data_IF_653850375688
#
_entry.id   IF_653850375688
#
_cell.length_a   1.000
_cell.length_b   1.000
_cell.length_c   1.000
_cell.angle_alpha   90.00
_cell.angle_beta   90.00
_cell.angle_gamma   90.00
#
_symmetry.space_group_name_H-M   'P 1'
#
loop_
_entity.id
_entity.type
_entity.pdbx_description
1 polymer ?
#
# COMPACT_ATOMS: atom_id res chain seq x y z
N UNK A 1 52.27 -7.06 14.88
CA UNK A 1 52.12 -7.33 14.12
C UNK A 1 50.67 -8.00 14.00
N UNK A 2 49.96 -7.94 12.78
CA UNK A 2 48.46 -7.90 12.89
C UNK A 2 47.73 -9.11 13.15
N UNK A 3 46.73 -9.26 13.87
CA UNK A 3 46.49 -10.58 14.31
C UNK A 3 45.56 -11.47 13.66
N UNK A 4 45.57 -12.49 13.72
CA UNK A 4 44.57 -13.55 13.02
C UNK A 4 42.79 -13.04 12.54
N UNK A 5 42.19 -11.84 12.79
CA UNK A 5 41.64 -11.40 12.23
C UNK A 5 41.50 -10.13 11.17
N UNK A 6 42.80 -10.05 10.14
CA UNK A 6 42.92 -9.73 9.40
C UNK A 6 42.35 -9.58 7.89
N UNK A 7 41.94 -8.68 7.61
CA UNK A 7 41.49 -8.69 5.57
C UNK A 7 42.77 -9.66 5.13
N UNK A 8 42.42 -11.00 4.07
CA UNK A 8 43.86 -11.11 3.34
C UNK A 8 43.64 -10.53 2.25
N UNK A 9 44.87 -10.71 1.77
CA UNK A 9 45.38 -9.90 0.61
C UNK A 9 44.52 -9.48 -0.69
N UNK A 10 44.02 -10.66 -1.11
CA UNK A 10 42.92 -10.64 -1.89
C UNK A 10 41.86 -9.79 -2.13
N UNK A 11 41.19 -9.31 -0.70
CA UNK A 11 40.12 -8.50 -0.19
C UNK A 11 41.09 -7.26 -0.21
N UNK A 12 42.35 -7.10 0.61
CA UNK A 12 42.89 -5.78 0.34
C UNK A 12 43.42 -4.81 -1.26
N UNK A 13 43.65 -5.90 -2.37
CA UNK A 13 43.82 -5.49 -3.19
C UNK A 13 42.55 -5.18 -3.97
N UNK A 14 41.27 -5.63 -3.45
CA UNK A 14 40.00 -5.36 -4.20
C UNK A 14 39.55 -3.99 -3.28
N UNK A 15 39.27 -3.52 -2.19
CA UNK A 15 39.90 -2.58 -1.79
C UNK A 15 40.32 -1.29 -2.42
N UNK A 16 41.74 -1.86 -3.01
CA UNK A 16 42.81 -0.62 -3.45
C UNK A 16 41.94 -0.28 -4.57
N UNK A 17 41.37 -1.21 -5.45
CA UNK A 17 40.79 -1.32 -7.00
C UNK A 17 39.42 0.43 -6.52
N UNK A 18 38.64 -0.47 -5.74
CA UNK A 18 37.62 0.08 -5.58
C UNK A 18 37.44 1.83 -5.82
N UNK A 19 38.83 1.77 -4.31
CA UNK A 19 39.21 3.49 -4.16
C UNK A 19 39.78 3.90 -5.17
N UNK A 20 40.37 3.20 -6.11
CA UNK A 20 41.12 3.67 -7.24
C UNK A 20 39.84 4.56 -8.34
N UNK A 21 38.80 3.62 -8.57
CA UNK A 21 37.63 3.94 -8.83
C UNK A 21 37.10 4.91 -8.39
N UNK A 22 37.08 5.41 -7.62
CA UNK A 22 36.57 6.71 -7.07
C UNK A 22 35.11 6.42 -6.25
N UNK A 23 35.49 5.26 -5.45
CA UNK A 23 34.53 4.88 -4.31
C UNK A 23 35.30 5.65 -3.02
N UNK A 24 34.48 6.11 -1.91
CA UNK A 24 34.95 6.70 -1.02
C UNK A 24 34.40 5.87 0.18
N UNK A 25 33.19 5.12 0.21
CA UNK A 25 32.77 4.89 1.45
C UNK A 25 33.20 3.33 1.91
N UNK A 26 33.57 2.77 3.02
CA UNK A 26 34.25 1.38 3.82
C UNK A 26 32.52 0.66 3.64
N UNK A 27 31.14 1.20 3.67
CA UNK A 27 30.04 0.36 4.16
C UNK A 27 29.77 -0.67 3.19
N UNK A 28 29.04 -1.61 3.25
CA UNK A 28 28.61 -2.36 2.02
C UNK A 28 27.72 -1.42 1.57
N UNK A 29 27.21 -1.56 -0.12
CA UNK A 29 26.28 -1.15 -0.80
C UNK A 29 25.08 -1.95 -0.82
N UNK A 30 24.12 -0.65 -0.89
CA UNK A 30 22.79 -1.54 -1.08
C UNK A 30 22.83 -2.33 -1.84
N UNK A 31 22.34 -3.77 -0.71
CA UNK A 31 21.96 -5.02 -1.41
C UNK A 31 21.12 -5.40 -2.41
N UNK A 32 20.81 -5.70 -3.24
CA UNK A 32 19.70 -5.85 -4.44
C UNK A 32 19.09 -7.48 -3.28
N UNK A 33 18.32 -7.02 -2.71
CA UNK A 33 17.47 -8.35 -2.30
C UNK A 33 16.97 -9.49 -3.04
N UNK A 34 16.35 -10.15 -2.46
CA UNK A 34 15.31 -11.10 -3.56
C UNK A 34 14.25 -10.11 -3.85
N UNK A 35 13.70 -9.95 -4.54
CA UNK A 35 12.26 -9.11 -5.15
C UNK A 35 11.35 -9.98 -4.75
N UNK A 36 10.63 -9.79 -3.93
CA UNK A 36 9.69 -10.58 -3.38
C UNK A 36 8.71 -10.39 -5.24
N UNK A 37 8.35 -11.51 -5.20
CA UNK A 37 7.23 -11.23 -7.11
C UNK A 37 6.04 -10.67 -6.50
N UNK A 38 5.72 -10.11 -5.45
CA UNK A 38 4.70 -9.50 -4.99
C UNK A 38 5.10 -8.16 -5.40
N UNK A 39 5.59 -7.89 -5.61
CA UNK A 39 6.89 -6.38 -5.60
C UNK A 39 7.40 -6.21 -7.23
N UNK A 40 6.58 -6.81 -8.08
CA UNK A 40 7.41 -6.91 -9.58
C UNK A 40 6.24 -5.86 -9.99
N UNK A 41 6.58 -4.46 -10.31
CA UNK A 41 5.76 -3.75 -10.92
C UNK A 41 4.57 -3.76 -11.54
N UNK A 42 4.77 -5.08 -12.90
CA UNK A 42 3.38 -5.45 -13.38
C UNK A 42 2.42 -5.51 -12.13
N UNK A 43 2.53 -6.63 -11.01
CA UNK A 43 2.06 -6.67 -10.08
C UNK A 43 1.06 -6.10 -9.29
N UNK A 44 1.66 -4.87 -9.18
CA UNK A 44 1.38 -3.59 -8.14
C UNK A 44 0.40 -2.64 -9.19
N UNK A 45 0.81 -2.35 -10.65
CA UNK A 45 -0.03 -2.07 -11.55
C UNK A 45 -1.67 -2.76 -12.01
N UNK A 46 -1.26 -3.86 -11.69
CA UNK A 46 -2.68 -4.93 -11.84
C UNK A 46 -3.27 -4.46 -10.57
N UNK A 47 -3.11 -4.27 -9.07
CA UNK A 47 -3.55 -4.42 -7.96
C UNK A 47 -4.18 -2.81 -8.19
N UNK A 48 -3.20 -2.21 -8.76
CA UNK A 48 -3.84 -0.39 -8.74
C UNK A 48 -5.12 -0.62 -10.16
N UNK A 49 -4.73 -1.41 -10.83
CA UNK A 49 -5.67 -1.53 -12.02
C UNK A 49 -7.36 -1.49 -11.36
N UNK A 50 -7.44 -2.72 -10.24
CA UNK A 50 -8.35 -3.03 -9.60
C UNK A 50 -8.98 -2.07 -8.97
N UNK A 51 -8.41 -1.46 -8.10
CA UNK A 51 -8.17 -0.33 -7.16
C UNK A 51 -8.95 0.93 -7.54
N UNK A 52 -8.65 1.29 -8.68
CA UNK A 52 -9.30 2.45 -9.78
C UNK A 52 -10.57 2.12 -10.14
N UNK A 53 -10.51 0.79 -10.63
CA UNK A 53 -11.84 0.90 -11.34
C UNK A 53 -12.94 0.66 -10.20
N UNK A 54 -12.73 -0.20 -9.17
CA UNK A 54 -13.29 0.09 -7.61
C UNK A 54 -13.07 0.42 -6.28
N UNK A 55 -12.82 1.53 -5.80
CA UNK A 55 -12.40 1.80 -4.31
C UNK A 55 -12.85 1.42 -3.51
N UNK A 56 -14.07 0.47 -3.64
CA UNK A 56 -14.54 0.11 -2.63
C UNK A 56 -13.81 -1.46 -2.37
N UNK A 57 -12.92 -2.08 -3.49
CA UNK A 57 -13.08 -3.36 -3.21
C UNK A 57 -12.04 -3.77 -2.09
N UNK A 58 -12.21 -5.22 -1.59
CA UNK A 58 -11.77 -5.83 -0.44
C UNK A 58 -10.63 -6.07 -0.56
N UNK A 59 -9.88 -6.97 0.42
CA UNK A 59 -8.50 -7.09 0.02
C UNK A 59 -8.41 -8.95 -0.52
N UNK A 60 -9.48 -9.45 -0.15
CA UNK A 60 -10.01 -10.85 -0.73
C UNK A 60 -10.25 -10.44 -1.95
N UNK A 61 -11.57 -9.33 -2.78
CA UNK A 61 -11.88 -9.27 -3.71
C UNK A 61 -10.70 -8.78 -4.65
N UNK A 62 -9.40 -8.26 -4.30
CA UNK A 62 -8.79 -8.01 -4.92
C UNK A 62 -8.07 -9.24 -5.51
N UNK A 63 -7.19 -9.83 -4.69
CA UNK A 63 -6.90 -11.28 -4.57
C UNK A 63 -7.62 -11.76 -6.11
N UNK A 64 -8.94 -12.34 -5.33
CA UNK A 64 -9.64 -13.07 -6.87
C UNK A 64 -9.84 -12.12 -7.87
N UNK A 65 -9.59 -10.71 -8.29
CA UNK A 65 -9.79 -10.01 -9.52
C UNK A 65 -8.51 -10.00 -10.19
N UNK A 66 -7.46 -10.70 -10.31
CA UNK A 66 -5.95 -10.64 -10.32
C UNK A 66 -5.68 -11.49 -11.48
N UNK A 67 -4.98 -11.58 -12.38
CA UNK A 67 -4.94 -12.29 -13.59
C UNK A 67 -4.17 -14.04 -12.61
N UNK A 68 -5.11 -14.74 -12.75
CA UNK A 68 -4.68 -16.30 -12.63
C UNK A 68 -3.11 -16.63 -12.42
N UNK A 69 -2.41 -16.19 -13.27
CA UNK A 69 -0.85 -16.18 -12.75
C UNK A 69 -0.27 -15.56 -12.15
N UNK A 70 -1.00 -14.69 -11.17
CA UNK A 70 -0.17 -13.81 -9.78
C UNK A 70 -0.98 -14.53 -8.60
N UNK A 71 -0.01 -15.26 -8.46
CA UNK A 71 -0.88 -15.93 -7.12
C UNK A 71 0.40 -14.46 -5.60
N UNK A 72 -0.57 -13.84 -5.32
CA UNK A 72 -0.50 -13.20 -4.19
C UNK A 72 -1.42 -13.63 -2.62
N UNK A 73 -0.57 -13.34 -1.75
CA UNK A 73 -0.96 -13.31 -0.29
C UNK A 73 -1.62 -12.38 -0.11
N UNK A 74 -3.22 -12.00 0.64
CA UNK A 74 -3.58 -10.98 1.47
C UNK A 74 -2.70 -10.09 2.25
N UNK A 75 -1.63 -10.62 2.49
CA UNK A 75 -0.53 -9.65 3.18
C UNK A 75 0.22 -9.15 2.22
N UNK A 76 0.55 -9.46 0.89
CA UNK A 76 1.26 -8.84 0.26
C UNK A 76 0.46 -7.80 -0.46
N UNK A 77 -1.04 -7.89 -1.01
CA UNK A 77 -2.23 -6.67 -1.29
C UNK A 77 -2.09 -5.98 -0.37
N UNK A 78 -2.00 -5.95 1.13
CA UNK A 78 -1.73 -5.25 1.91
C UNK A 78 -0.77 -4.32 2.17
N UNK A 79 0.32 -5.08 2.20
CA UNK A 79 1.66 -4.21 1.62
C UNK A 79 1.96 -3.08 0.65
N UNK A 80 1.44 -3.69 -0.40
CA UNK A 80 1.38 -3.35 -1.72
C UNK A 80 0.50 -2.17 -1.59
N UNK A 81 -0.27 -1.33 -1.00
CA UNK A 81 -1.71 -0.93 -0.84
C UNK A 81 -0.55 0.57 -0.10
N UNK A 82 -0.44 -0.36 1.21
CA UNK A 82 0.08 0.57 2.10
C UNK A 82 1.24 1.11 1.96
N UNK A 83 2.50 0.58 1.57
CA UNK A 83 3.97 0.83 1.23
C UNK A 83 3.83 1.16 -0.25
N UNK A 84 3.73 0.84 -1.45
CA UNK A 84 3.98 0.71 -2.90
C UNK A 84 3.27 1.71 -3.79
N UNK A 85 2.02 1.43 -2.78
CA UNK A 85 0.90 2.71 -3.51
C UNK A 85 0.49 3.98 -2.56
N UNK A 86 1.38 3.86 -1.79
CA UNK A 86 1.05 4.66 -0.27
C UNK A 86 -0.50 5.02 -0.15
N UNK A 87 -1.38 3.97 0.40
CA UNK A 87 -2.41 4.24 0.30
C UNK A 87 -3.15 3.73 1.97
N UNK A 88 -3.98 4.75 2.63
CA UNK A 88 -3.96 4.84 3.95
C UNK A 88 -5.87 4.32 3.77
N UNK A 89 -6.31 3.18 5.48
CA UNK A 89 -7.72 3.19 5.68
C UNK A 89 -8.28 4.54 6.06
N UNK A 90 -9.02 5.26 5.71
CA UNK A 90 -9.98 6.42 6.10
C UNK A 90 -11.36 5.70 6.60
N UNK A 91 -11.35 5.40 8.11
CA UNK A 91 -12.17 4.88 8.37
C UNK A 91 -13.43 6.37 8.41
N UNK A 92 -14.16 5.60 7.54
CA UNK A 92 -15.98 6.71 8.00
C UNK A 92 -16.49 7.00 9.44
N UNK A 93 -16.25 7.86 9.80
CA UNK A 93 -16.42 8.17 11.66
C UNK A 93 -18.31 7.77 11.24
N UNK A 94 -18.58 6.48 12.68
CA UNK A 94 -19.89 6.19 12.72
C UNK A 94 -21.30 7.72 12.21
N UNK A 95 -22.07 6.67 11.94
CA UNK A 95 -23.14 7.60 11.59
C UNK A 95 -24.19 6.90 13.10
N UNK A 96 -24.88 8.54 13.75
CA UNK A 96 -25.25 8.01 14.88
C UNK A 96 -26.98 7.19 14.70
N UNK A 97 -27.05 6.15 15.26
CA UNK A 97 -27.75 5.30 15.36
C UNK A 97 -29.09 6.08 15.38
N UNK A 98 -28.94 6.83 15.39
CA UNK A 98 -30.20 7.91 15.83
C UNK A 98 -30.25 9.19 15.45
N UNK A 99 -30.65 9.33 14.14
CA UNK A 99 -30.56 10.37 13.68
C UNK A 99 -31.63 11.32 14.25
N UNK A 100 -31.14 12.38 14.73
CA UNK A 100 -31.90 13.66 15.08
C UNK A 100 -32.39 14.34 13.85
N UNK A 101 -34.08 15.17 14.48
CA UNK A 101 -34.68 15.56 13.42
C UNK A 101 -34.17 16.82 12.35
N UNK A 102 -32.62 17.12 13.28
CA UNK A 102 -31.66 18.16 12.60
C UNK A 102 -30.67 17.60 11.69
N UNK A 103 -30.35 16.01 11.78
CA UNK A 103 -29.54 15.18 11.32
C UNK A 103 -30.47 14.97 9.63
N UNK A 104 -31.27 14.71 10.06
CA UNK A 104 -32.84 14.10 8.74
C UNK A 104 -33.10 15.66 7.85
N UNK A 105 -32.90 16.97 8.47
CA UNK A 105 -33.17 17.66 7.64
C UNK A 105 -31.80 18.31 7.40
N UNK A 106 -30.90 18.17 7.77
CA UNK A 106 -29.30 18.33 6.93
C UNK A 106 -29.19 17.42 5.78
N UNK A 107 -29.31 15.55 5.68
CA UNK A 107 -29.54 15.05 4.80
C UNK A 107 -30.51 15.53 3.34
N UNK A 108 -31.89 16.30 4.16
CA UNK A 108 -32.82 16.52 2.43
C UNK A 108 -32.55 17.61 2.27
N UNK A 109 -31.65 18.73 3.01
CA UNK A 109 -30.55 20.34 2.26
C UNK A 109 -29.94 19.73 1.37
N UNK A 110 -29.22 18.60 1.59
CA UNK A 110 -27.73 17.86 0.98
C UNK A 110 -28.65 17.27 -0.01
N UNK A 111 -29.93 16.84 -0.36
CA UNK A 111 -30.13 16.41 -1.59
C UNK A 111 -30.78 17.66 -2.59
N UNK A 112 -31.18 18.30 -2.04
CA UNK A 112 -31.63 19.52 -2.50
C UNK A 112 -30.53 19.95 -3.35
N UNK A 113 -29.80 20.31 -2.86
CA UNK A 113 -28.46 21.12 -3.80
C UNK A 113 -27.70 19.90 -4.84
N UNK A 114 -28.32 18.99 -4.74
CA UNK A 114 -28.02 17.84 -6.08
C UNK A 114 -26.35 17.23 -5.37
N UNK A 115 -25.98 17.36 -4.08
CA UNK A 115 -24.81 16.52 -3.60
C UNK A 115 -25.00 15.26 -3.91
N UNK A 116 -24.04 13.90 -4.09
CA UNK A 116 -23.94 12.92 -4.57
C UNK A 116 -24.23 12.16 -3.17
N UNK A 117 -25.37 11.69 -2.76
CA UNK A 117 -25.18 10.70 -1.99
C UNK A 117 -25.68 9.68 -1.96
N UNK A 118 -24.63 9.00 -1.52
CA UNK A 118 -23.99 7.41 -1.90
C UNK A 118 -25.19 6.36 -1.27
N UNK A 119 -25.80 5.43 -1.75
CA UNK A 119 -26.66 4.52 -0.97
C UNK A 119 -26.04 3.89 -0.23
N UNK A 120 -26.53 3.71 1.46
CA UNK A 120 -26.05 3.34 2.14
C UNK A 120 -27.05 1.56 2.26
N UNK A 121 -26.02 0.62 2.35
CA UNK A 121 -26.93 -0.62 2.75
C UNK A 121 -27.58 -0.55 4.28
N UNK A 122 -28.81 -1.21 4.46
CA UNK A 122 -29.31 -1.15 5.84
C UNK A 122 -28.68 -1.82 6.22
N UNK A 123 -27.92 -1.86 7.63
CA UNK A 123 -27.07 -2.43 8.66
C UNK A 123 -26.46 -4.21 8.79
N UNK A 124 -25.00 -3.54 8.49
CA UNK A 124 -23.98 -4.88 9.00
C UNK A 124 -23.31 -4.69 9.65
N UNK A 125 -22.86 -5.13 10.99
CA UNK A 125 -22.36 -4.34 12.13
C UNK A 125 -21.01 -4.56 12.11
N UNK A 126 -20.31 -5.55 10.83
CA UNK A 126 -18.98 -5.97 10.77
C UNK A 126 -18.96 -6.35 9.01
N UNK A 127 -19.46 -5.19 8.12
CA UNK A 127 -19.27 -5.06 6.94
C UNK A 127 -18.49 -3.50 6.50
N UNK A 128 -17.61 -2.78 7.02
CA UNK A 128 -16.98 -2.11 6.14
C UNK A 128 -16.90 -2.20 5.13
N UNK A 129 -17.06 -1.71 3.86
CA UNK A 129 -17.36 -2.53 2.21
C UNK A 129 -16.09 -1.97 1.36
N UNK A 130 -14.81 -1.01 2.40
CA UNK A 130 -13.96 -1.21 1.36
C UNK A 130 -12.69 -1.38 2.76
N UNK A 131 -11.77 -1.87 2.71
CA UNK A 131 -10.94 -1.37 4.15
C UNK A 131 -9.87 -0.70 3.60
N UNK A 132 -9.53 0.18 2.43
CA UNK A 132 -9.19 1.34 2.28
C UNK A 132 -10.15 2.60 1.31
N UNK A 133 -9.92 3.55 1.48
CA UNK A 133 -10.00 4.80 0.63
C UNK A 133 -9.11 5.68 0.34
N UNK A 134 -8.88 6.26 -0.82
CA UNK A 134 -7.37 6.80 -1.92
C UNK A 134 -7.82 7.86 -1.49
N UNK A 135 -6.93 8.46 -0.59
CA UNK A 135 -6.15 10.12 -0.94
C UNK A 135 -5.03 9.94 -0.75
N UNK A 136 -4.54 10.37 -2.21
CA UNK A 136 -3.05 10.42 -2.12
C UNK A 136 -2.93 11.96 -0.86
N UNK A 137 -1.63 11.79 -0.13
CA UNK A 137 -1.24 12.77 0.78
C UNK A 137 -2.15 13.56 0.61
N UNK A 138 -2.76 14.27 1.64
CA UNK A 138 -3.72 15.57 1.41
C UNK A 138 -2.25 16.71 1.76
N UNK A 139 -1.56 17.33 1.46
CA UNK A 139 -1.03 18.41 1.36
C UNK A 139 -1.47 19.62 2.38
#
# INVERSE_FOLDING_TARGET
VYGEHVMSVQMVRRWRAMFLEGRENVHDDERSGRPANSRQPDVINAVRAVIDNDKRVTLDEIMDKLPSGVEVSRSSVHNIMTEDLQLAKVSARWVPRLLSNAHKQQRMALRKFKWDVFGHPPYSPDLAPSDFHLFPELK
#
